data_IF_352793972575
#
_entry.id   IF_352793972575
#
_cell.length_a   1.000
_cell.length_b   1.000
_cell.length_c   1.000
_cell.angle_alpha   90.00
_cell.angle_beta   90.00
_cell.angle_gamma   90.00
#
_symmetry.space_group_name_H-M   'P 1'
#
loop_
_entity.id
_entity.type
_entity.pdbx_description
1 polymer ?
#
# COMPACT_ATOMS: atom_id res chain seq x y z
N UNK A 1 13.40 17.90 30.16
CA UNK A 1 12.87 18.03 29.07
C UNK A 1 12.96 16.51 29.14
N UNK A 2 11.44 16.00 29.25
CA UNK A 2 11.43 14.54 29.27
C UNK A 2 12.04 13.91 27.70
N UNK A 3 12.40 12.77 27.65
CA UNK A 3 12.73 12.41 26.66
C UNK A 3 10.98 11.74 25.83
N UNK A 4 11.30 12.13 24.53
CA UNK A 4 9.92 11.94 24.10
C UNK A 4 10.17 10.26 23.41
N UNK A 5 9.73 9.79 24.53
CA UNK A 5 10.02 8.04 23.84
C UNK A 5 9.08 7.81 22.64
N UNK A 6 9.58 7.39 21.42
CA UNK A 6 9.32 6.82 20.57
C UNK A 6 7.91 5.39 20.60
N UNK A 7 6.51 5.89 20.16
CA UNK A 7 5.95 4.99 20.57
C UNK A 7 4.44 4.46 19.40
N UNK A 8 4.52 3.41 19.20
CA UNK A 8 3.61 2.88 18.08
C UNK A 8 2.43 2.46 18.34
N UNK A 9 1.01 2.18 17.80
CA UNK A 9 -0.01 2.10 18.06
C UNK A 9 -0.18 0.61 18.72
N UNK A 10 -0.71 0.14 19.65
CA UNK A 10 -1.07 -1.23 19.97
C UNK A 10 -2.45 -1.79 19.51
N UNK A 11 -2.13 -2.44 18.32
CA UNK A 11 -3.45 -2.96 17.52
C UNK A 11 -3.80 -4.06 17.77
N UNK A 12 -5.10 -4.35 18.61
CA UNK A 12 -6.14 -4.99 18.68
C UNK A 12 -6.53 -5.64 17.39
N UNK A 13 -6.38 -6.98 17.38
CA UNK A 13 -6.60 -7.90 16.52
C UNK A 13 -7.61 -8.18 16.11
N UNK A 14 -8.41 -8.52 15.20
CA UNK A 14 -10.15 -8.90 15.02
C UNK A 14 -10.13 -10.26 15.55
N UNK A 15 -10.83 -11.01 16.62
CA UNK A 15 -10.76 -12.57 16.61
C UNK A 15 -10.92 -13.33 15.45
N UNK A 16 -11.94 -13.20 14.12
CA UNK A 16 -12.38 -13.77 12.94
C UNK A 16 -11.03 -13.52 12.19
N UNK A 17 -10.16 -12.72 11.80
CA UNK A 17 -8.83 -13.00 11.03
C UNK A 17 -8.60 -14.18 10.42
N UNK A 18 -7.87 -14.41 9.11
CA UNK A 18 -8.77 -13.42 8.32
C UNK A 18 -9.79 -12.84 8.05
N UNK A 19 -10.61 -11.78 8.00
CA UNK A 19 -11.97 -11.40 7.41
C UNK A 19 -12.34 -11.72 5.99
N UNK A 20 -11.24 -11.47 5.12
CA UNK A 20 -10.90 -11.48 3.68
C UNK A 20 -10.11 -13.08 3.94
N UNK A 21 -10.42 -14.06 3.50
CA UNK A 21 -9.64 -14.78 2.93
C UNK A 21 -9.77 -15.02 1.38
N UNK A 22 -8.26 -15.82 0.87
CA UNK A 22 -8.87 -15.96 -0.60
C UNK A 22 -10.04 -17.16 -0.57
N UNK A 23 -10.37 -17.31 -1.99
CA UNK A 23 -10.63 -18.46 -2.60
C UNK A 23 -12.53 -18.25 -2.61
N UNK A 24 -13.42 -16.56 -2.30
CA UNK A 24 -14.34 -16.32 -2.89
C UNK A 24 -14.71 -16.45 -3.81
N UNK A 25 -14.27 -16.73 -4.70
CA UNK A 25 -14.38 -16.83 -6.44
C UNK A 25 -13.46 -17.03 -7.11
N UNK A 26 -13.28 -17.46 -8.50
CA UNK A 26 -12.38 -17.50 -9.34
C UNK A 26 -11.25 -16.58 -9.64
N UNK A 27 -11.91 -15.41 -8.84
CA UNK A 27 -10.62 -13.93 -9.27
C UNK A 27 -9.79 -14.06 -8.04
N UNK A 28 -10.13 -14.59 -7.07
CA UNK A 28 -8.96 -14.55 -5.71
C UNK A 28 -9.01 -15.82 -5.42
N UNK A 29 -8.98 -16.54 -6.43
CA UNK A 29 -8.85 -18.06 -5.45
C UNK A 29 -7.28 -18.62 -4.89
N UNK A 30 -6.48 -17.80 -4.72
CA UNK A 30 -5.08 -18.05 -4.71
C UNK A 30 -4.63 -16.63 -3.92
N UNK A 31 -5.25 -15.79 -3.59
CA UNK A 31 -4.98 -14.40 -3.03
C UNK A 31 -5.78 -13.26 -3.03
N UNK A 32 -5.79 -12.81 -1.64
CA UNK A 32 -6.44 -11.23 -1.58
C UNK A 32 -5.37 -10.16 -1.14
N UNK A 33 -4.94 -9.54 -1.59
CA UNK A 33 -3.87 -8.90 -1.09
C UNK A 33 -4.00 -6.92 -1.41
N UNK A 34 -3.35 -6.35 -1.11
CA UNK A 34 -3.20 -4.84 -0.72
C UNK A 34 -4.26 -4.47 -0.36
N UNK A 35 -4.71 -4.30 0.73
CA UNK A 35 -6.56 -4.02 0.50
C UNK A 35 -6.14 -2.48 1.01
N UNK A 36 -7.07 -1.68 0.24
CA UNK A 36 -7.30 -0.16 0.36
C UNK A 36 -8.89 -0.14 0.58
N UNK A 37 -9.23 1.10 1.87
CA UNK A 37 -10.23 0.41 2.44
C UNK A 37 -10.78 2.43 2.24
N UNK A 38 -11.96 2.43 1.94
CA UNK A 38 -12.81 3.74 1.87
C UNK A 38 -14.16 3.30 2.50
N UNK A 39 -14.53 4.32 3.72
CA UNK A 39 -15.66 3.95 4.45
C UNK A 39 -16.49 5.14 3.83
N UNK A 40 -17.75 4.70 3.75
CA UNK A 40 -18.61 5.56 3.00
C UNK A 40 -20.35 5.50 3.75
N UNK A 41 -20.91 6.00 3.98
CA UNK A 41 -22.15 6.19 5.06
C UNK A 41 -21.81 5.17 6.54
N UNK A 42 -22.35 3.88 5.94
CA UNK A 42 -22.41 2.59 6.67
C UNK A 42 -21.89 1.67 6.15
N UNK A 43 -21.07 1.74 5.03
CA UNK A 43 -20.30 0.50 4.39
C UNK A 43 -18.99 0.65 4.25
N UNK A 44 -18.34 -0.20 4.33
CA UNK A 44 -16.72 -0.27 3.72
C UNK A 44 -16.67 -0.68 2.35
N UNK A 45 -16.12 -0.33 1.71
CA UNK A 45 -15.62 -0.56 0.42
C UNK A 45 -13.92 -0.49 0.10
N UNK A 46 -13.96 -2.49 0.34
CA UNK A 46 -12.63 -2.64 0.41
C UNK A 46 -12.03 -2.94 -1.57
N UNK A 47 -10.97 -2.22 -1.86
CA UNK A 47 -10.45 -2.31 -3.08
C UNK A 47 -9.29 -3.22 -2.59
N UNK A 48 -8.73 -4.79 -3.36
CA UNK A 48 -7.87 -5.37 -3.14
C UNK A 48 -7.44 -6.18 -4.39
N UNK A 49 -6.08 -6.58 -4.50
CA UNK A 49 -5.96 -7.45 -5.45
C UNK A 49 -6.42 -8.61 -5.17
N UNK A 50 -6.90 -9.31 -6.17
CA UNK A 50 -7.32 -10.98 -6.21
C UNK A 50 -6.29 -11.68 -7.06
N UNK A 51 -5.95 -12.66 -6.43
CA UNK A 51 -5.07 -13.59 -7.46
C UNK A 51 -5.71 -14.78 -8.06
N UNK A 52 -6.06 -14.75 -9.38
CA UNK A 52 -6.60 -16.42 -9.61
C UNK A 52 -5.49 -17.63 -9.91
N UNK A 53 -6.26 -18.54 -10.53
CA UNK A 53 -5.44 -19.87 -10.28
C UNK A 53 -4.29 -19.71 -11.54
N UNK A 54 -4.54 -18.97 -12.43
CA UNK A 54 -4.15 -18.95 -13.60
C UNK A 54 -2.26 -17.73 -12.86
N UNK A 55 -2.55 -17.12 -11.71
CA UNK A 55 -1.63 -16.35 -10.92
C UNK A 55 -1.86 -14.78 -11.94
N UNK A 56 -2.83 -14.47 -12.85
CA UNK A 56 -3.16 -12.94 -13.07
C UNK A 56 -3.54 -12.37 -11.37
N UNK A 57 -3.50 -11.34 -10.90
CA UNK A 57 -3.90 -10.75 -10.41
C UNK A 57 -4.50 -9.11 -11.14
N UNK A 58 -5.86 -9.22 -10.54
CA UNK A 58 -6.73 -7.86 -10.54
C UNK A 58 -7.48 -7.05 -9.66
N UNK A 59 -7.83 -5.79 -9.57
CA UNK A 59 -8.11 -5.25 -8.81
C UNK A 59 -9.70 -5.96 -8.38
N UNK A 60 -10.01 -6.30 -7.27
CA UNK A 60 -11.71 -6.58 -7.00
C UNK A 60 -11.93 -5.18 -6.25
N UNK A 61 -13.17 -5.79 -6.09
CA UNK A 61 -14.43 -4.56 -5.03
C UNK A 61 -14.95 -6.03 -3.92
N UNK A 62 -14.95 -5.30 -2.93
CA UNK A 62 -15.94 -6.22 -1.75
C UNK A 62 -16.13 -4.84 -0.92
N UNK A 63 -17.11 -5.33 -0.41
CA UNK A 63 -18.38 -4.39 0.57
C UNK A 63 -18.96 -4.89 1.40
N UNK A 64 -18.76 -4.46 3.02
CA UNK A 64 -18.92 -4.99 3.94
C UNK A 64 -20.09 -3.61 4.80
N UNK A 65 -20.59 -4.32 5.53
CA UNK A 65 -21.38 -2.72 6.38
C UNK A 65 -20.75 -2.73 7.45
N UNK A 66 -20.48 -1.54 7.89
CA UNK A 66 -20.01 -0.92 9.41
C UNK A 66 -20.37 -1.15 10.25
N UNK A 67 -21.62 -2.15 10.73
CA UNK A 67 -22.21 -2.91 11.74
C UNK A 67 -21.26 -4.36 11.65
N UNK A 68 -20.97 -5.00 10.87
CA UNK A 68 -20.29 -6.18 10.69
C UNK A 68 -19.24 -6.35 9.82
N UNK A 69 -17.70 -6.37 10.36
CA UNK A 69 -17.10 -6.25 9.38
C UNK A 69 -16.47 -7.93 8.49
N UNK A 70 -17.14 -8.67 9.15
CA UNK A 70 -16.71 -9.87 8.74
C UNK A 70 -18.18 -10.06 7.50
N UNK A 71 -18.60 -9.30 7.07
CA UNK A 71 -19.41 -10.01 6.11
C UNK A 71 -19.30 -9.26 4.89
N UNK A 72 -17.95 -9.82 3.91
CA UNK A 72 -17.66 -9.22 3.20
C UNK A 72 -18.63 -9.89 1.76
N UNK A 73 -19.63 -8.83 0.81
CA UNK A 73 -19.84 -9.35 -0.52
C UNK A 73 -18.65 -9.48 -1.29
N UNK A 74 -17.97 -10.02 -2.14
CA UNK A 74 -17.49 -9.75 -2.99
C UNK A 74 -18.07 -9.31 -4.67
N UNK A 75 -17.96 -8.29 -5.04
CA UNK A 75 -18.70 -8.01 -6.40
C UNK A 75 -17.41 -8.16 -7.94
N UNK A 76 -16.35 -8.80 -7.22
CA UNK A 76 -15.36 -9.26 -8.17
C UNK A 76 -14.51 -8.65 -8.84
N UNK A 77 -14.11 -8.67 -9.75
CA UNK A 77 -12.89 -7.58 -10.44
C UNK A 77 -13.83 -6.54 -11.21
N UNK A 78 -12.85 -5.36 -10.79
CA UNK A 78 -13.61 -4.30 -11.39
C UNK A 78 -13.00 -3.74 -12.83
N UNK A 79 -11.97 -4.09 -13.49
CA UNK A 79 -11.65 -4.16 -14.47
C UNK A 79 -10.24 -5.44 -15.07
N UNK A 80 -10.35 -5.59 -16.33
CA UNK A 80 -9.64 -6.67 -17.28
C UNK A 80 -7.84 -6.24 -16.75
N UNK A 81 -7.08 -6.95 -16.90
CA UNK A 81 -5.49 -6.77 -17.34
C UNK A 81 -5.64 -6.33 -18.53
N UNK A 82 -4.81 -5.38 -18.87
CA UNK A 82 -3.96 -4.97 -20.27
C UNK A 82 -4.30 -6.08 -21.09
N UNK A 83 -3.91 -5.41 -22.74
CA UNK A 83 -3.39 -6.71 -23.75
C UNK A 83 -2.16 -7.13 -23.52
N UNK A 84 -1.40 -7.99 -24.60
CA UNK A 84 -0.57 -8.60 -24.41
C UNK A 84 0.51 -7.16 -24.95
N UNK A 85 1.95 -6.94 -24.13
CA UNK A 85 2.51 -6.13 -24.31
C UNK A 85 2.19 -5.04 -23.81
N UNK A 86 1.27 -4.79 -23.10
CA UNK A 86 0.74 -3.58 -22.22
C UNK A 86 1.53 -3.66 -20.92
N UNK A 87 1.85 -2.38 -20.44
CA UNK A 87 2.03 -2.70 -19.01
C UNK A 87 1.88 -3.13 -17.82
N UNK A 88 0.71 -3.36 -18.15
CA UNK A 88 -0.75 -4.11 -17.37
C UNK A 88 -1.11 -5.27 -17.29
N UNK A 89 -0.01 -6.26 -18.13
CA UNK A 89 -0.95 -7.41 -19.24
C UNK A 89 -1.22 -8.62 -18.18
N UNK A 90 -0.46 -8.56 -16.92
CA UNK A 90 -0.24 -9.39 -16.23
C UNK A 90 -0.67 -9.38 -14.77
N UNK A 91 -0.91 -8.09 -14.23
CA UNK A 91 -1.27 -7.95 -12.61
C UNK A 91 -1.23 -6.37 -12.93
N UNK A 92 -2.76 -5.55 -12.35
CA UNK A 92 -3.31 -4.73 -11.82
C UNK A 92 -3.30 -5.13 -10.02
N UNK A 93 -2.61 -4.46 -9.48
CA UNK A 93 -2.08 -4.50 -8.17
C UNK A 93 -2.08 -2.79 -7.04
N UNK A 94 -2.37 -2.85 -6.23
CA UNK A 94 -1.74 -2.04 -5.02
C UNK A 94 -2.83 -0.46 -5.25
N UNK A 95 -3.89 -0.64 -5.69
CA UNK A 95 -4.90 0.28 -5.47
C UNK A 95 -4.71 1.15 -4.23
N UNK A 96 -5.26 2.26 -5.24
CA UNK A 96 -4.95 3.62 -3.97
C UNK A 96 -5.82 4.77 -4.56
N UNK A 97 -7.20 5.20 -3.74
CA UNK A 97 -7.71 5.80 -4.44
C UNK A 97 -8.25 6.71 -3.31
N UNK A 98 -8.85 8.06 -4.07
CA UNK A 98 -8.98 9.00 -4.08
C UNK A 98 -10.11 9.68 -4.71
N UNK A 99 -10.76 11.02 -3.97
CA UNK A 99 -11.73 11.74 -5.05
C UNK A 99 -11.24 12.70 -4.96
N UNK A 100 -10.91 13.38 -6.33
CA UNK A 100 -10.26 14.57 -7.03
C UNK A 100 -10.83 15.20 -8.10
N UNK A 101 -11.10 16.60 -7.69
CA UNK A 101 -12.13 17.47 -8.66
C UNK A 101 -13.46 16.67 -9.16
N UNK A 102 -14.29 15.57 -8.11
CA UNK A 102 -15.40 15.18 -8.55
C UNK A 102 -15.71 14.02 -9.01
N UNK A 103 -14.63 13.37 -9.07
CA UNK A 103 -14.36 11.96 -9.70
C UNK A 103 -13.15 10.97 -8.70
N UNK A 104 -13.44 9.91 -8.79
CA UNK A 104 -12.83 9.18 -8.30
C UNK A 104 -11.58 8.85 -8.76
N UNK A 105 -10.39 9.17 -8.39
CA UNK A 105 -9.11 8.65 -8.70
C UNK A 105 -9.15 6.74 -8.30
N UNK A 106 -8.52 5.98 -9.28
CA UNK A 106 -7.47 4.72 -8.40
C UNK A 106 -6.55 4.46 -9.01
N UNK A 107 -5.69 4.64 -8.58
CA UNK A 107 -3.84 4.26 -8.97
C UNK A 107 -3.85 3.27 -8.70
N UNK A 108 -2.68 2.80 -9.51
CA UNK A 108 -2.95 0.50 -9.23
C UNK A 108 -1.63 1.14 -10.08
N UNK A 109 -0.90 -0.49 -9.79
CA UNK A 109 0.31 -1.02 -9.92
C UNK A 109 0.00 -1.76 -11.41
N UNK A 110 0.56 -1.94 -12.63
CA UNK A 110 0.49 -2.39 -13.15
C UNK A 110 1.87 -3.25 -13.79
N UNK A 111 1.70 -4.30 -13.66
CA UNK A 111 3.18 -5.65 -14.49
C UNK A 111 2.42 -5.91 -15.87
N UNK A 112 3.73 -5.66 -16.48
CA UNK A 112 3.97 -6.45 -17.66
C UNK A 112 4.54 -7.92 -17.57
N UNK A 113 3.82 -8.88 -18.74
CA UNK A 113 4.95 -10.02 -18.98
C UNK A 113 6.12 -10.14 -19.64
N UNK A 114 6.33 -8.68 -20.20
CA UNK A 114 7.56 -8.97 -20.93
C UNK A 114 9.21 -8.96 -19.80
N UNK A 115 9.63 -10.16 -19.70
CA UNK A 115 10.90 -9.90 -18.76
C UNK A 115 11.27 -10.93 -18.30
N UNK A 116 11.47 -12.27 -18.41
CA UNK A 116 12.21 -13.37 -18.24
C UNK A 116 13.41 -12.77 -17.51
N UNK A 117 14.00 -12.60 -16.45
CA UNK A 117 15.01 -12.13 -15.82
C UNK A 117 15.90 -11.09 -15.61
N UNK A 118 14.85 -9.73 -16.10
CA UNK A 118 14.98 -8.30 -15.33
C UNK A 118 13.66 -8.15 -15.29
N UNK A 119 13.98 -7.11 -14.32
CA UNK A 119 12.98 -6.73 -13.51
C UNK A 119 11.53 -6.15 -14.45
N UNK A 120 10.47 -6.51 -13.88
CA UNK A 120 9.48 -7.07 -14.46
C UNK A 120 9.22 -4.88 -14.53
N UNK A 121 8.65 -4.69 -15.79
CA UNK A 121 8.02 -3.23 -16.05
C UNK A 121 6.98 -3.08 -15.27
N UNK A 122 7.50 -2.26 -14.31
CA UNK A 122 6.15 -1.91 -13.23
C UNK A 122 5.87 -0.40 -13.61
N UNK A 123 4.38 0.03 -14.10
CA UNK A 123 4.17 1.47 -14.24
C UNK A 123 2.90 1.28 -12.91
N UNK A 124 2.67 2.94 -12.66
CA UNK A 124 1.75 3.27 -12.48
C UNK A 124 0.32 3.62 -13.91
N UNK A 125 -0.70 2.62 -13.41
CA UNK A 125 -2.24 3.07 -14.18
C UNK A 125 -3.20 3.83 -13.53
N UNK A 126 -4.11 4.55 -13.98
CA UNK A 126 -5.04 5.35 -13.62
C UNK A 126 -6.11 4.58 -14.04
N UNK A 127 -7.34 4.33 -13.24
CA UNK A 127 -8.45 4.23 -13.60
C UNK A 127 -9.99 5.42 -13.10
N UNK A 128 -10.82 5.67 -13.34
CA UNK A 128 -11.82 6.97 -12.99
C UNK A 128 -12.81 6.20 -13.17
N UNK A 129 -13.68 6.46 -11.51
CA UNK A 129 -15.00 6.15 -11.48
C UNK A 129 -15.86 7.38 -11.04
N UNK A 130 -17.41 7.39 -10.80
CA UNK A 130 -18.20 8.41 -10.59
C UNK A 130 -18.69 7.95 -9.49
N UNK A 131 -18.96 6.23 -9.25
CA UNK A 131 -19.54 5.89 -7.95
C UNK A 131 -18.72 4.58 -7.10
N UNK A 132 -17.45 4.61 -7.32
CA UNK A 132 -16.64 3.30 -6.94
C UNK A 132 -16.77 2.12 -7.23
N UNK A 133 -18.10 1.84 -7.64
CA UNK A 133 -18.35 1.00 -8.54
C UNK A 133 -17.74 0.36 -10.44
N UNK A 134 -18.07 1.14 -10.74
CA UNK A 134 -17.93 0.98 -12.27
C UNK A 134 -16.58 2.24 -12.52
N UNK A 135 -15.79 1.45 -12.64
CA UNK A 135 -14.42 2.00 -13.65
C UNK A 135 -13.80 1.57 -14.70
N UNK A 136 -13.62 2.53 -15.56
CA UNK A 136 -13.00 2.81 -16.73
C UNK A 136 -11.50 3.37 -16.39
N UNK A 137 -10.41 2.53 -17.41
CA UNK A 137 -8.99 2.51 -17.23
C UNK A 137 -9.06 4.08 -18.13
N UNK A 138 -8.00 5.23 -17.37
CA UNK A 138 -7.71 6.48 -18.14
C UNK A 138 -6.92 6.27 -19.73
N UNK A 139 -6.16 4.86 -19.41
CA UNK A 139 -5.18 4.80 -20.93
C UNK A 139 -4.76 3.67 -20.16
N UNK A 140 -4.11 3.38 -21.81
CA UNK A 140 -3.38 2.20 -22.28
C UNK A 140 -1.95 2.15 -21.72
N UNK A 141 -1.47 3.32 -21.45
CA UNK A 141 0.17 3.65 -20.98
C UNK A 141 0.40 4.17 -19.38
N UNK A 142 0.79 3.66 -18.64
CA UNK A 142 1.05 4.32 -17.23
C UNK A 142 1.36 5.62 -17.68
N UNK A 143 0.97 6.74 -16.28
CA UNK A 143 0.55 7.87 -16.02
C UNK A 143 2.07 8.35 -15.45
N UNK A 144 2.39 7.09 -14.75
CA UNK A 144 3.80 7.26 -14.30
C UNK A 144 4.64 6.25 -14.08
N UNK A 145 5.91 6.24 -13.96
CA UNK A 145 7.13 5.66 -14.34
C UNK A 145 7.92 5.85 -12.99
N UNK A 146 8.86 4.99 -12.50
CA UNK A 146 9.88 4.89 -11.90
C UNK A 146 11.13 6.22 -12.60
N UNK A 147 11.09 6.57 -13.66
CA UNK A 147 12.13 7.71 -13.67
C UNK A 147 11.92 8.99 -12.92
N UNK A 148 13.07 9.92 -13.06
CA UNK A 148 12.90 11.06 -12.39
C UNK A 148 13.88 11.14 -11.09
N UNK A 149 14.53 9.91 -10.51
CA UNK A 149 15.34 10.08 -9.84
C UNK A 149 17.02 9.80 -9.98
N UNK A 150 17.48 10.66 -9.76
CA UNK A 150 18.79 10.84 -10.33
C UNK A 150 19.68 9.72 -9.26
N UNK A 151 19.36 9.42 -8.75
CA UNK A 151 20.51 7.86 -7.98
C UNK A 151 20.09 6.26 -8.62
N UNK A 152 18.96 6.70 -9.31
CA UNK A 152 18.67 5.86 -10.32
C UNK A 152 18.19 5.57 -11.55
N UNK A 153 18.99 6.32 -12.42
CA UNK A 153 18.81 6.97 -13.49
C UNK A 153 18.22 5.36 -14.18
N UNK A 154 18.49 4.71 -14.01
CA UNK A 154 18.17 3.44 -15.09
C UNK A 154 16.76 2.95 -14.58
N UNK A 155 16.21 3.38 -13.10
CA UNK A 155 15.10 2.47 -12.67
C UNK A 155 13.75 2.98 -13.66
N UNK A 156 13.31 1.99 -14.21
CA UNK A 156 11.81 2.18 -14.58
C UNK A 156 10.74 1.82 -14.09
N UNK A 157 11.07 0.75 -13.75
CA UNK A 157 9.98 0.54 -12.11
C UNK A 157 9.36 1.56 -11.26
N UNK A 158 8.10 0.81 -10.38
CA UNK A 158 7.58 1.64 -10.05
C UNK A 158 6.86 0.88 -9.46
N UNK A 159 5.99 0.74 -7.60
CA UNK A 159 4.96 0.37 -7.49
C UNK A 159 4.03 1.62 -6.48
N UNK A 160 3.04 0.66 -6.27
CA UNK A 160 1.90 2.01 -5.57
C UNK A 160 2.04 1.71 -4.11
N UNK A 161 0.49 1.73 -3.72
CA UNK A 161 0.36 0.70 -2.48
C UNK A 161 0.47 1.89 -1.00
N UNK A 162 0.87 3.44 -1.25
CA UNK A 162 0.79 4.18 -0.40
C UNK A 162 -0.39 4.89 -0.26
N UNK A 163 -0.81 6.58 -0.27
CA UNK A 163 -1.54 7.12 0.00
C UNK A 163 -1.35 8.47 -0.27
N UNK A 164 -2.47 8.95 -0.82
CA UNK A 164 -2.43 10.44 -1.76
C UNK A 164 -3.08 11.68 -0.50
N UNK A 165 -2.77 12.16 -0.20
CA UNK A 165 -3.03 13.65 1.09
C UNK A 165 -4.00 14.77 -0.43
N UNK A 166 -4.31 15.53 0.63
CA UNK A 166 -4.71 17.19 0.03
C UNK A 166 -3.80 17.90 0.81
N UNK A 167 -2.82 19.03 0.25
CA UNK A 167 -2.25 19.62 1.12
C UNK A 167 -2.62 20.82 0.53
N UNK A 168 -2.79 21.67 1.59
CA UNK A 168 -3.64 22.79 1.48
C UNK A 168 -2.37 23.84 1.04
N UNK A 169 -2.52 24.78 0.36
CA UNK A 169 -1.42 25.93 0.18
C UNK A 169 -1.61 27.06 0.74
N UNK A 170 -0.47 28.30 1.22
CA UNK A 170 -0.93 29.44 1.75
C UNK A 170 -2.10 30.06 0.78
N UNK A 171 -2.06 29.86 0.02
CA UNK A 171 -2.96 30.52 -1.19
C UNK A 171 -4.28 30.21 -1.27
N UNK A 172 -4.61 29.02 -0.55
CA UNK A 172 -6.26 28.26 -0.54
C UNK A 172 -6.10 26.99 -1.68
N UNK A 173 -5.27 27.41 -2.26
CA UNK A 173 -5.01 26.51 -3.89
C UNK A 173 -4.81 24.43 -2.65
N UNK A 174 -5.37 23.40 -3.70
CA UNK A 174 -4.58 21.81 -2.88
C UNK A 174 -3.47 21.72 -3.76
N UNK A 175 -2.89 21.30 -3.41
CA UNK A 175 -1.48 20.32 -4.25
C UNK A 175 -2.13 18.84 -3.50
N UNK A 176 -2.35 17.87 -4.14
CA UNK A 176 -1.87 16.66 -4.25
C UNK A 176 -0.53 15.89 -3.66
N UNK A 177 -0.30 14.74 -2.81
CA UNK A 177 0.43 14.52 -2.55
C UNK A 177 0.62 12.95 -2.22
N UNK A 178 1.19 12.34 -3.23
CA UNK A 178 0.98 10.70 -3.28
C UNK A 178 2.17 10.28 -2.65
N UNK A 179 2.13 9.25 -1.79
CA UNK A 179 3.37 8.25 -1.12
C UNK A 179 2.90 6.97 -2.23
N UNK A 180 4.53 6.77 -2.58
CA UNK A 180 4.31 5.16 -3.31
C UNK A 180 5.66 5.27 -2.98
N UNK A 181 5.87 3.13 -3.69
CA UNK A 181 6.90 2.92 -3.98
C UNK A 181 8.02 2.88 -4.41
N UNK A 182 9.62 2.91 -4.60
CA UNK A 182 10.60 2.71 -5.56
C UNK A 182 10.96 1.56 -5.79
N UNK A 183 10.80 0.36 -6.05
CA UNK A 183 11.64 -0.52 -6.51
C UNK A 183 13.44 0.49 -6.84
N UNK A 184 14.10 0.07 -6.02
CA UNK A 184 15.79 0.56 -5.62
C UNK A 184 16.86 -0.70 -6.10
N UNK A 185 16.38 -2.03 -6.08
CA UNK A 185 17.23 -3.32 -6.33
C UNK A 185 17.73 -3.63 -7.79
N UNK A 186 19.11 -3.87 -7.99
CA UNK A 186 19.87 -4.53 -8.91
C UNK A 186 19.44 -5.92 -9.32
N UNK A 187 19.96 -6.67 -10.35
CA UNK A 187 19.71 -7.70 -10.89
C UNK A 187 20.73 -8.63 -10.05
N UNK A 188 20.33 -8.18 -8.81
CA UNK A 188 21.66 -9.49 -8.29
C UNK A 188 20.51 -10.48 -7.77
N UNK A 189 21.27 -12.09 -7.97
CA UNK A 189 20.32 -13.19 -7.08
C UNK A 189 20.17 -12.94 -6.00
N UNK A 190 20.65 -12.10 -5.20
CA UNK A 190 20.32 -11.88 -3.67
C UNK A 190 18.90 -11.31 -3.34
N UNK A 191 18.22 -12.18 -2.98
CA UNK A 191 16.47 -11.85 -2.96
C UNK A 191 16.11 -10.31 -1.80
N UNK A 192 17.02 -10.02 -1.18
CA UNK A 192 16.67 -9.20 -0.36
C UNK A 192 16.99 -7.44 -1.13
N UNK A 193 18.09 -7.78 -1.81
CA UNK A 193 18.82 -6.85 -2.82
C UNK A 193 17.34 -6.31 -4.13
N UNK A 194 17.16 -7.69 -4.47
CA UNK A 194 16.30 -7.48 -5.57
C UNK A 194 14.83 -7.18 -4.81
N UNK A 195 14.49 -7.08 -3.81
CA UNK A 195 13.45 -6.25 -3.22
C UNK A 195 13.63 -5.13 -2.57
N UNK A 196 14.82 -4.81 -2.27
CA UNK A 196 14.97 -3.16 -2.03
C UNK A 196 14.28 -2.31 -2.50
N UNK A 197 13.44 -1.32 -1.81
CA UNK A 197 12.57 -0.48 -1.92
C UNK A 197 12.70 0.47 -1.24
N UNK A 198 12.09 1.86 -1.55
CA UNK A 198 12.19 3.07 -1.03
C UNK A 198 10.41 3.95 -1.33
N UNK A 199 10.48 4.57 0.03
CA UNK A 199 8.96 5.20 -0.30
C UNK A 199 9.44 6.29 -0.58
N UNK A 200 8.31 6.71 -1.13
CA UNK A 200 8.39 8.23 -2.32
C UNK A 200 7.65 9.15 -2.43
N UNK A 201 7.64 10.36 -2.85
CA UNK A 201 6.70 11.19 -2.83
C UNK A 201 6.39 11.97 -4.17
N UNK A 202 5.58 12.10 -4.88
CA UNK A 202 5.18 13.22 -5.76
C UNK A 202 4.01 13.88 -5.60
N UNK A 203 3.94 14.83 -6.10
CA UNK A 203 3.22 15.99 -5.82
C UNK A 203 2.18 16.30 -7.34
N UNK A 204 0.60 16.80 -7.26
CA UNK A 204 -0.22 16.72 -8.81
C UNK A 204 -1.20 18.01 -8.52
N UNK A 205 -1.45 18.94 -9.17
CA UNK A 205 -2.30 19.94 -9.04
C UNK A 205 -3.57 18.92 -9.55
N UNK A 206 -3.75 18.10 -10.26
CA UNK A 206 -4.94 17.65 -11.19
C UNK A 206 -5.11 16.40 -10.72
N UNK A 207 -4.36 15.67 -10.29
CA UNK A 207 -4.15 14.25 -10.83
C UNK A 207 -3.94 13.22 -11.44
N UNK A 208 -3.27 14.03 -12.78
CA UNK A 208 -2.72 13.21 -13.61
C UNK A 208 -1.74 13.48 -14.02
N UNK A 209 -0.76 14.96 -13.70
CA UNK A 209 0.78 15.03 -13.77
C UNK A 209 1.17 15.18 -12.67
N UNK A 210 1.62 14.29 -12.35
CA UNK A 210 3.22 13.91 -10.94
C UNK A 210 4.71 14.61 -11.40
N UNK A 211 4.81 15.00 -10.16
CA UNK A 211 6.19 16.56 -10.35
C UNK A 211 6.67 16.59 -8.71
N UNK A 212 7.73 17.13 -8.97
CA UNK A 212 8.56 17.18 -7.27
C UNK A 212 8.59 15.55 -6.86
N UNK A 213 9.46 14.87 -7.46
CA UNK A 213 9.64 13.30 -6.75
C UNK A 213 10.51 13.30 -5.98
N UNK A 214 10.52 12.63 -4.85
CA UNK A 214 11.66 12.75 -3.76
C UNK A 214 11.87 11.29 -2.94
N UNK A 215 12.69 11.28 -2.62
CA UNK A 215 12.42 10.11 -1.14
C UNK A 215 12.48 10.58 -0.03
N UNK A 216 11.55 9.69 0.64
CA UNK A 216 10.92 10.21 2.02
C UNK A 216 11.18 9.28 3.04
N UNK A 217 11.39 8.04 2.34
CA UNK A 217 11.82 7.06 3.60
C UNK A 217 12.42 6.07 2.69
N UNK A 218 13.64 5.14 3.60
CA UNK A 218 14.92 4.48 2.93
C UNK A 218 14.77 3.33 3.89
N UNK A 219 15.30 2.11 3.62
CA UNK A 219 15.67 1.53 4.39
C UNK A 219 16.90 1.65 5.31
N UNK A 220 16.95 1.02 6.59
CA UNK A 220 17.41 1.66 7.71
C UNK A 220 18.69 0.21 8.20
N UNK A 221 19.65 0.32 7.75
CA UNK A 221 20.88 -0.77 7.91
C UNK A 221 20.80 -1.59 9.80
N UNK A 222 20.64 -0.52 10.50
CA UNK A 222 20.92 -0.87 11.90
C UNK A 222 19.21 -1.48 12.58
N UNK A 223 18.07 -2.05 11.58
CA UNK A 223 17.63 -2.62 11.94
C UNK A 223 17.06 -3.76 10.99
N UNK A 224 17.35 -4.95 11.24
CA UNK A 224 17.43 -6.35 10.85
C UNK A 224 16.23 -6.25 10.10
N UNK A 225 15.20 -5.98 10.73
CA UNK A 225 13.40 -6.15 10.22
C UNK A 225 13.19 -5.01 8.98
N UNK A 226 14.11 -3.81 9.00
CA UNK A 226 13.51 -3.16 7.72
C UNK A 226 14.96 -2.74 6.69
N UNK A 227 15.77 -3.27 6.67
CA UNK A 227 17.20 -3.37 6.36
C UNK A 227 17.31 -3.37 4.53
N UNK A 228 16.64 -4.21 4.08
CA UNK A 228 15.72 -4.24 2.59
C UNK A 228 15.02 -3.17 1.56
N UNK A 229 14.02 -3.13 2.52
CA UNK A 229 12.84 -2.47 1.88
C UNK A 229 11.97 -1.59 3.16
N UNK A 230 11.10 -0.84 2.00
CA UNK A 230 10.23 0.32 3.28
C UNK A 230 9.34 0.64 2.36
N UNK A 231 7.73 0.15 1.98
CA UNK A 231 6.57 0.05 1.16
C UNK A 231 5.16 0.56 1.39
N UNK A 232 4.60 0.70 0.79
CA UNK A 232 2.77 1.06 1.13
C UNK A 232 3.12 2.36 2.67
N UNK A 233 3.69 2.96 2.09
CA UNK A 233 3.31 4.51 3.20
C UNK A 233 2.43 4.75 3.65
N UNK A 234 1.32 4.51 4.29
CA UNK A 234 0.02 5.26 4.76
C UNK A 234 0.37 6.16 5.84
N UNK A 235 -0.02 7.77 5.56
CA UNK A 235 0.31 8.90 6.40
C UNK A 235 -1.23 9.38 6.77
N UNK A 236 -1.30 10.20 7.88
CA UNK A 236 -2.13 10.48 8.38
C UNK A 236 -1.18 11.89 9.61
N UNK A 237 -2.29 13.06 9.57
CA UNK A 237 -2.18 13.88 10.44
C UNK A 237 -2.88 14.08 11.61
N UNK A 238 -2.40 13.87 12.76
CA UNK A 238 -2.89 14.41 14.04
C UNK A 238 -2.73 15.15 14.66
N UNK A 239 -3.41 15.78 15.79
CA UNK A 239 -3.41 17.07 16.35
C UNK A 239 -1.49 17.61 16.13
N UNK A 240 -0.92 17.53 16.56
CA UNK A 240 0.66 17.56 16.78
C UNK A 240 1.41 17.45 16.32
N UNK A 241 1.23 16.35 14.88
CA UNK A 241 2.89 15.93 14.35
C UNK A 241 1.76 14.73 12.78
N UNK A 242 2.65 14.30 11.69
CA UNK A 242 2.25 13.60 11.06
C UNK A 242 2.85 12.15 11.75
N UNK A 243 2.10 10.82 11.31
CA UNK A 243 2.24 9.69 11.70
C UNK A 243 1.93 9.01 10.49
N UNK A 244 2.80 8.05 10.31
CA UNK A 244 2.89 7.11 9.24
C UNK A 244 3.13 5.23 9.85
N UNK A 245 2.40 4.82 8.62
CA UNK A 245 2.55 3.24 9.08
C UNK A 245 3.01 2.57 7.81
N UNK A 246 3.91 1.43 7.49
CA UNK A 246 4.39 1.12 6.46
C UNK A 246 4.33 -0.27 6.45
N UNK A 247 4.98 -1.22 5.34
CA UNK A 247 5.86 -2.09 5.55
C UNK A 247 6.99 -2.34 5.25
N UNK A 248 8.13 -2.83 6.23
CA UNK A 248 9.63 -3.15 6.02
C UNK A 248 9.81 -4.35 5.73
N UNK A 249 10.69 -4.75 4.68
CA UNK A 249 11.54 -6.19 4.71
C UNK A 249 12.95 -6.01 5.19
N UNK A 250 12.94 -6.91 5.66
CA UNK A 250 14.69 -7.14 6.20
C UNK A 250 15.25 -8.86 6.40
N UNK A 251 16.07 -8.34 6.99
CA UNK A 251 16.69 -10.08 7.49
C UNK A 251 16.11 -11.02 8.34
N UNK A 252 15.89 -10.10 9.39
CA UNK A 252 15.22 -10.64 10.87
C UNK A 252 14.30 -11.64 10.39
N UNK A 253 12.99 -11.10 9.62
CA UNK A 253 12.27 -12.28 9.21
C UNK A 253 12.20 -12.58 7.72
N UNK A 254 13.25 -12.23 7.43
CA UNK A 254 12.73 -12.71 5.56
C UNK A 254 12.01 -12.38 4.79
N UNK A 255 10.91 -11.44 5.29
CA UNK A 255 9.31 -10.86 4.75
C UNK A 255 9.22 -9.81 5.56
N UNK A 256 8.34 -9.19 4.81
CA UNK A 256 7.47 -8.09 5.73
C UNK A 256 6.88 -8.14 7.01
N UNK A 257 6.98 -7.04 7.76
CA UNK A 257 6.65 -6.68 9.05
C UNK A 257 6.25 -5.35 9.06
N UNK A 258 4.87 -4.91 9.73
CA UNK A 258 4.15 -3.67 9.49
C UNK A 258 5.07 -2.49 10.68
N UNK A 259 5.60 -1.27 10.11
CA UNK A 259 6.50 -0.47 11.07
C UNK A 259 5.99 0.67 11.15
N UNK A 260 6.34 1.62 12.21
CA UNK A 260 5.66 3.02 11.94
C UNK A 260 6.50 4.06 11.95
N UNK A 261 6.19 4.84 11.89
CA UNK A 261 7.54 6.38 12.14
C UNK A 261 6.53 8.00 12.31
N UNK A 262 7.25 8.43 12.99
CA UNK A 262 6.77 10.29 12.90
C UNK A 262 6.67 11.20 12.47
N UNK A 263 7.17 11.89 11.95
CA UNK A 263 7.24 13.56 11.27
C UNK A 263 6.57 14.77 11.42
N UNK A 264 7.31 16.06 11.76
CA UNK A 264 6.77 16.96 11.97
C UNK A 264 6.51 18.12 10.75
N UNK A 265 6.85 17.55 9.57
CA UNK A 265 6.29 17.92 8.44
C UNK A 265 6.10 17.15 7.28
N UNK A 266 5.92 15.92 7.75
CA UNK A 266 5.03 14.96 6.81
C UNK A 266 6.28 14.38 5.74
N UNK A 267 7.31 15.10 5.77
CA UNK A 267 8.67 14.47 4.80
C UNK A 267 9.65 13.97 5.30
N UNK A 268 10.07 14.32 6.59
CA UNK A 268 11.48 13.81 7.34
C UNK A 268 10.93 12.82 8.84
N UNK A 269 11.54 11.42 8.66
CA UNK A 269 10.23 10.50 9.20
C UNK A 269 11.19 9.77 9.93
N UNK A 270 10.91 10.14 11.49
CA UNK A 270 11.70 9.86 12.72
C UNK A 270 11.36 8.08 13.07
N UNK A 271 11.91 7.18 13.59
CA UNK A 271 11.31 5.37 13.53
C UNK A 271 12.07 5.18 15.02
N UNK A 272 11.86 6.13 16.15
CA UNK A 272 13.21 5.75 17.06
C UNK A 272 14.20 5.19 17.16
N UNK A 273 14.37 4.62 18.61
CA UNK A 273 15.58 3.16 17.93
C UNK A 273 15.39 2.26 17.63
N UNK A 274 16.25 1.10 16.89
CA UNK A 274 15.87 -0.31 16.24
C UNK A 274 15.06 -0.68 17.31
N UNK A 275 13.70 -1.30 16.84
CA UNK A 275 12.79 -2.45 17.58
C UNK A 275 11.78 -1.70 18.05
N UNK A 276 11.82 0.19 18.25
CA UNK A 276 11.21 0.73 18.91
C UNK A 276 9.85 1.19 17.95
N UNK A 277 10.25 1.24 16.50
CA UNK A 277 9.02 1.17 15.37
C UNK A 277 8.59 0.08 14.73
N UNK A 278 8.73 -1.03 15.70
CA UNK A 278 8.19 -2.41 15.07
C UNK A 278 7.12 -2.44 15.46
N UNK A 279 5.92 -2.35 14.67
CA UNK A 279 4.36 -2.35 15.28
C UNK A 279 3.16 -3.74 15.35
N UNK A 280 3.57 -4.40 14.05
CA UNK A 280 2.56 -5.10 13.96
C UNK A 280 3.82 -6.46 13.33
N UNK A 281 4.40 -7.16 14.25
CA UNK A 281 5.25 -8.58 13.49
C UNK A 281 4.94 -9.62 13.13
N UNK A 282 5.33 -9.99 12.02
CA UNK A 282 4.84 -11.61 12.27
C UNK A 282 4.64 -12.44 13.42
N UNK A 283 3.47 -13.36 14.02
CA UNK A 283 3.75 -13.79 15.21
C UNK A 283 4.68 -15.27 15.29
N UNK A 284 5.08 -15.49 14.78
CA UNK A 284 6.17 -16.30 13.94
C UNK A 284 5.57 -17.96 14.22
N UNK A 285 4.32 -18.00 14.50
CA UNK A 285 3.54 -19.58 14.76
C UNK A 285 3.27 -19.90 13.54
N UNK A 286 2.29 -21.24 13.65
CA UNK A 286 1.70 -21.61 12.24
C UNK A 286 0.19 -20.81 11.67
N UNK A 287 0.23 -19.34 12.08
CA UNK A 287 -1.19 -18.97 12.14
C UNK A 287 -0.85 -18.23 10.33
N UNK A 288 -2.56 -17.67 10.20
CA UNK A 288 -2.54 -16.70 8.88
C UNK A 288 -1.57 -15.53 8.48
N UNK A 289 -0.79 -15.25 9.12
CA UNK A 289 -0.18 -13.97 10.03
C UNK A 289 1.38 -14.64 10.12
N UNK A 290 1.38 -15.62 10.34
CA UNK A 290 3.02 -16.27 11.66
C UNK A 290 4.28 -15.72 11.13
N UNK A 291 4.41 -15.64 9.23
CA UNK A 291 5.51 -15.34 8.87
C UNK A 291 5.41 -13.93 8.68
N UNK A 292 4.55 -13.41 7.97
CA UNK A 292 4.28 -11.83 7.32
C UNK A 292 3.35 -11.01 7.43
N UNK A 293 3.97 -10.38 7.55
CA UNK A 293 2.25 -8.60 7.96
C UNK A 293 2.90 -7.93 6.83
N UNK A 294 1.54 -7.56 6.32
CA UNK A 294 2.14 -6.68 4.98
C UNK A 294 1.09 -5.25 4.37
N UNK A 295 1.32 -4.40 3.23
CA UNK A 295 0.61 -3.42 3.01
C UNK A 295 -0.40 -2.57 3.67
N UNK A 296 -0.32 -2.22 4.66
CA UNK A 296 -0.86 -1.76 5.78
C UNK A 296 -1.99 -0.15 5.28
N UNK A 297 -3.11 -0.90 4.99
CA UNK A 297 -4.05 0.76 5.08
C UNK A 297 -4.73 1.32 6.45
N UNK A 298 -4.60 2.30 6.71
CA UNK A 298 -5.32 3.08 8.02
C UNK A 298 -6.74 4.00 7.34
N UNK A 299 -7.58 3.41 8.35
CA UNK A 299 -8.42 4.54 8.26
C UNK A 299 -8.74 4.93 10.03
N UNK A 300 -9.57 6.05 10.31
CA UNK A 300 -10.54 6.68 11.30
C UNK A 300 -11.75 6.62 11.33
N UNK A 301 -11.73 5.93 12.25
CA UNK A 301 -13.55 5.76 12.11
C UNK A 301 -13.84 6.07 13.92
N UNK A 302 -14.46 6.95 14.32
CA UNK A 302 -15.81 6.76 15.61
C UNK A 302 -14.14 6.79 16.75
N UNK A 303 -13.41 7.68 16.42
CA UNK A 303 -12.24 8.13 17.26
C UNK A 303 -11.00 7.05 17.56
N UNK A 304 -11.18 6.09 16.68
CA UNK A 304 -9.97 5.10 16.42
C UNK A 304 -9.46 5.00 15.15
N UNK A 305 -8.33 3.99 15.41
CA UNK A 305 -7.51 3.67 13.78
C UNK A 305 -7.87 2.61 13.23
N UNK A 306 -8.52 1.96 12.47
CA UNK A 306 -8.54 1.21 11.97
C UNK A 306 -7.50 0.44 11.08
N UNK A 307 -6.94 -0.53 11.15
CA UNK A 307 -5.80 -1.30 10.45
C UNK A 307 -6.37 -2.03 10.01
N UNK A 308 -5.94 -2.65 7.97
CA UNK A 308 -5.99 -3.09 7.00
C UNK A 308 -4.91 -4.00 6.30
N UNK A 309 -4.71 -4.83 7.01
CA UNK A 309 -3.63 -5.68 6.68
C UNK A 309 -3.44 -7.55 5.46
N UNK A 310 -2.41 -7.60 4.97
CA UNK A 310 -2.49 -8.97 4.60
C UNK A 310 -1.83 -9.96 5.63
N UNK A 311 -1.86 -11.28 5.49
CA UNK A 311 -1.11 -12.32 6.19
C UNK A 311 -0.15 -13.19 5.36
N UNK A 312 0.36 -13.47 5.68
CA UNK A 312 1.30 -14.61 4.84
C UNK A 312 1.36 -14.84 3.43
N UNK A 313 2.58 -14.95 2.65
CA UNK A 313 2.65 -15.01 1.23
C UNK A 313 2.36 -14.06 0.38
N UNK A 314 1.99 -13.20 0.80
CA UNK A 314 1.84 -11.91 -0.16
C UNK A 314 -0.09 -12.14 -0.03
N UNK A 315 -0.42 -12.05 1.03
CA UNK A 315 -2.58 -12.27 0.93
C UNK A 315 -2.59 -13.67 0.54
N UNK A 316 -1.67 -14.81 0.21
CA UNK A 316 -2.43 -16.17 0.14
C UNK A 316 -3.28 -16.84 1.41
N UNK A 317 -2.81 -16.14 2.51
CA UNK A 317 -3.83 -15.97 3.25
C UNK A 317 -4.99 -15.40 3.88
N UNK A 318 -5.10 -14.15 2.94
CA UNK A 318 -6.36 -13.27 3.15
C UNK A 318 -5.59 -12.42 3.79
N UNK A 319 -6.70 -11.49 3.96
CA UNK A 319 -6.76 -9.38 4.48
C UNK A 319 -7.52 -9.84 5.70
N UNK A 320 -6.83 -9.50 7.05
CA UNK A 320 -7.25 -9.00 8.25
C UNK A 320 -7.16 -7.44 8.81
N UNK A 321 -7.96 -7.43 9.78
CA UNK A 321 -7.70 -6.22 10.45
C UNK A 321 -7.64 -5.88 11.97
N UNK A 322 -7.65 -4.61 12.72
CA UNK A 322 -7.12 -4.05 13.93
C UNK A 322 -7.22 -3.18 14.22
N UNK A 323 -7.91 -3.12 15.50
CA UNK A 323 -7.93 -1.48 16.02
C UNK A 323 -7.10 -1.25 16.86
N UNK A 324 -7.05 0.22 16.95
CA UNK A 324 -5.97 0.80 18.23
C UNK A 324 -6.51 2.46 18.67
N UNK A 325 -6.31 2.70 19.59
CA UNK A 325 -6.42 4.25 20.20
C UNK A 325 -5.35 4.50 19.33
N UNK A 326 -6.10 6.29 18.72
CA UNK A 326 -4.98 6.93 18.57
C UNK A 326 -4.02 7.60 19.39
N UNK A 327 -2.44 7.75 18.67
CA UNK A 327 -1.88 8.64 19.70
C UNK A 327 -1.46 9.88 19.34
N UNK A 328 -1.26 10.97 19.96
CA UNK A 328 -1.04 11.69 19.68
C UNK A 328 0.49 12.32 18.78
#
# INVERSE_FOLDING_TARGET
MGKNTFQVHKWKKHFANPILPPGGGDFDANCCMNPFVIRQENEYYMFYAGGDKAATRRICLAIAPVSDITKWKRLGSLFECGEKDSFDETWCVLPCVHYINGKWHMYYTGRSALNEGLQSFWGMGLAISEDLIHWEKYSDKPIMTGNGFSEWPHNKGIAGGGRILEILQPDGSIIYRMHYTLPIGTTSKNLLVDQAKCSVIAHSKDGFLWFDKRVVLRPRHDADYENAATIALNVWKTKTRWRAIYAGIGTRFGAYSICEAVSEDGLHWERGTPGENLSLPPTGDGSWEGRMTEYPNVIEENGLLRLFYCGNGYGATGIGTALAEPLE
#
